data_IF_832865401254
#
_entry.id   IF_832865401254
#
_cell.length_a   1.000
_cell.length_b   1.000
_cell.length_c   1.000
_cell.angle_alpha   90.00
_cell.angle_beta   90.00
_cell.angle_gamma   90.00
#
_symmetry.space_group_name_H-M   'P 1'
#
loop_
_entity.id
_entity.type
_entity.pdbx_description
1 polymer ?
#
# COMPACT_ATOMS: atom_id res chain seq x y z
N UNK A 1 1.56 -9.07 2.32
CA UNK A 1 2.25 -8.57 1.12
C UNK A 1 2.62 -10.35 0.80
N UNK A 2 2.58 -10.37 -0.90
CA UNK A 2 3.41 -11.81 -0.87
C UNK A 2 5.06 -12.11 -0.76
N UNK A 3 5.24 -13.53 0.19
CA UNK A 3 6.18 -13.95 0.17
C UNK A 3 7.30 -13.44 -0.91
N UNK A 4 6.94 -13.65 -2.32
CA UNK A 4 7.41 -12.98 -3.36
C UNK A 4 8.09 -11.59 -3.53
N UNK A 5 7.22 -11.04 -2.57
CA UNK A 5 7.53 -9.25 -2.57
C UNK A 5 8.56 -8.67 -2.09
N UNK A 6 8.40 -9.63 -0.30
CA UNK A 6 9.17 -9.56 0.38
C UNK A 6 11.19 -9.80 0.17
N UNK A 7 10.76 -10.91 -0.31
CA UNK A 7 11.88 -11.76 -0.72
C UNK A 7 13.13 -10.58 -2.15
N UNK A 8 11.90 -10.35 -3.21
CA UNK A 8 12.60 -9.23 -3.76
C UNK A 8 13.27 -7.58 -3.54
N UNK A 9 12.00 -7.62 -2.08
CA UNK A 9 12.92 -6.08 -1.45
C UNK A 9 13.83 -6.15 -0.96
N UNK A 10 13.81 -7.62 -0.35
CA UNK A 10 15.49 -8.16 0.73
C UNK A 10 16.65 -8.49 -0.43
N UNK A 11 16.10 -8.85 -1.71
CA UNK A 11 17.34 -8.71 -2.32
C UNK A 11 17.86 -7.08 -3.39
N UNK A 12 16.98 -6.10 -3.42
CA UNK A 12 17.39 -5.10 -3.78
C UNK A 12 18.20 -4.40 -2.43
N UNK A 13 17.43 -4.64 -1.09
CA UNK A 13 18.43 -3.66 -0.32
C UNK A 13 19.48 -4.53 0.17
N UNK A 14 20.08 -5.91 -0.31
CA UNK A 14 21.60 -5.85 -0.62
C UNK A 14 22.17 -5.91 -1.73
N UNK A 15 21.78 -4.94 -2.87
CA UNK A 15 22.48 -3.82 -3.69
C UNK A 15 23.54 -3.07 -3.27
N UNK A 16 24.51 -2.68 -3.67
CA UNK A 16 25.69 -1.35 -4.09
C UNK A 16 24.00 -0.34 -4.37
N UNK A 17 24.82 0.82 -4.26
CA UNK A 17 23.71 2.31 -3.90
C UNK A 17 23.10 2.29 -5.79
N UNK A 18 24.27 2.72 -6.61
CA UNK A 18 24.44 3.02 -8.37
C UNK A 18 22.92 1.58 -8.35
N UNK A 19 22.94 0.54 -7.92
CA UNK A 19 21.85 -0.68 -8.62
C UNK A 19 20.54 -0.68 -8.04
N UNK A 20 20.66 -0.10 -6.40
CA UNK A 20 18.85 -0.07 -5.68
C UNK A 20 18.66 1.41 -6.34
N UNK A 21 19.09 2.05 -6.71
CA UNK A 21 18.57 3.56 -7.50
C UNK A 21 18.24 3.30 -9.27
N UNK A 22 18.90 2.26 -9.79
CA UNK A 22 18.53 1.60 -10.96
C UNK A 22 16.92 0.62 -10.35
N UNK A 23 17.00 -0.08 -9.66
CA UNK A 23 15.68 -0.54 -9.16
C UNK A 23 14.85 -0.06 -8.82
N UNK A 24 14.88 1.14 -8.14
CA UNK A 24 13.95 2.05 -7.67
C UNK A 24 13.06 2.98 -8.78
N UNK A 25 13.67 3.57 -9.71
CA UNK A 25 12.98 3.78 -11.33
C UNK A 25 12.57 3.07 -11.75
N UNK A 26 13.41 1.41 -12.07
CA UNK A 26 12.31 0.84 -13.12
C UNK A 26 10.83 0.62 -12.01
N UNK A 27 11.28 0.39 -11.16
CA UNK A 27 9.70 -0.31 -10.55
C UNK A 27 8.79 1.07 -10.18
N UNK A 28 9.13 2.29 -9.89
CA UNK A 28 8.42 3.43 -10.08
C UNK A 28 8.05 3.26 -11.73
N UNK A 29 8.75 3.22 -12.80
CA UNK A 29 7.96 3.36 -14.12
C UNK A 29 6.71 2.07 -13.88
N UNK A 30 7.34 0.65 -13.52
CA UNK A 30 6.20 -0.10 -13.84
C UNK A 30 5.31 0.05 -13.07
N UNK A 31 5.23 0.51 -11.54
CA UNK A 31 4.23 0.93 -10.88
C UNK A 31 3.06 1.72 -11.78
N UNK A 32 3.66 2.88 -11.95
CA UNK A 32 3.03 4.06 -13.24
C UNK A 32 2.49 3.44 -13.73
N UNK A 33 2.69 2.27 -15.24
CA UNK A 33 2.19 1.86 -16.01
C UNK A 33 1.19 1.16 -15.70
N UNK A 34 1.23 0.34 -14.51
CA UNK A 34 0.09 -0.34 -14.07
C UNK A 34 -1.29 0.20 -13.34
N UNK A 35 -0.96 1.43 -12.36
CA UNK A 35 -1.96 2.10 -11.80
C UNK A 35 -1.11 3.37 -12.26
N UNK A 36 -1.82 5.04 -13.23
CA UNK A 36 -1.07 5.25 -13.20
C UNK A 36 -1.86 6.88 -12.14
N UNK A 37 -2.63 6.54 -11.47
CA UNK A 37 -3.65 7.52 -10.75
C UNK A 37 -3.45 6.43 -9.39
N UNK A 38 -2.41 5.46 -9.22
CA UNK A 38 -2.74 5.14 -7.47
C UNK A 38 -4.13 4.42 -7.45
N UNK A 39 -4.87 4.02 -8.18
CA UNK A 39 -6.70 3.89 -7.06
C UNK A 39 -6.63 2.01 -7.13
N UNK A 40 -5.90 1.63 -7.58
CA UNK A 40 -5.33 -0.08 -7.79
C UNK A 40 -5.32 -0.67 -6.72
N UNK A 41 -6.32 -1.09 -5.82
CA UNK A 41 -5.57 -1.83 -4.52
C UNK A 41 -5.09 -3.37 -4.77
N UNK A 42 -4.13 -3.44 -3.89
CA UNK A 42 -3.64 -5.38 -3.76
C UNK A 42 -4.76 -5.75 -3.17
N UNK A 43 -4.85 -7.18 -3.61
CA UNK A 43 -5.86 -7.93 -2.93
C UNK A 43 -6.19 -8.56 -1.97
N UNK A 44 -4.85 -7.85 -0.82
CA UNK A 44 -4.94 -8.08 0.26
C UNK A 44 -5.62 -6.96 1.27
N UNK A 45 -5.60 -5.36 0.14
CA UNK A 45 -5.97 -4.28 0.65
C UNK A 45 -8.06 -4.21 0.06
N UNK A 46 -7.65 -5.13 -0.89
CA UNK A 46 -9.19 -5.21 -1.41
C UNK A 46 -10.13 -6.29 -0.23
N UNK A 47 -9.64 -6.80 0.22
CA UNK A 47 -10.08 -7.63 0.73
C UNK A 47 -10.16 -6.89 2.35
N UNK A 48 -9.43 -6.12 2.69
CA UNK A 48 -9.76 -5.12 4.14
C UNK A 48 -10.37 -4.30 4.04
N UNK A 49 -10.81 -3.91 2.82
CA UNK A 49 -11.64 -2.59 2.20
C UNK A 49 -13.13 -3.56 2.18
N UNK A 50 -13.48 -5.00 1.51
CA UNK A 50 -14.30 -5.89 1.46
C UNK A 50 -15.41 -5.94 3.40
N UNK A 51 -14.31 -6.25 4.01
CA UNK A 51 -14.71 -6.67 5.74
C UNK A 51 -14.90 -5.15 6.14
N UNK A 52 -14.25 -4.29 5.99
CA UNK A 52 -14.48 -2.89 6.60
C UNK A 52 -15.97 -2.62 5.88
N UNK A 53 -16.06 -2.76 4.49
CA UNK A 53 -17.84 -2.60 4.41
C UNK A 53 -18.58 -3.43 4.94
N UNK A 54 -18.50 -4.53 5.05
CA UNK A 54 -19.40 -5.77 5.67
C UNK A 54 -19.21 -5.46 7.15
N UNK A 55 -18.61 -4.71 8.14
CA UNK A 55 -18.59 -4.58 9.24
C UNK A 55 -19.70 -3.09 9.87
N UNK A 56 -19.81 -2.45 8.62
CA UNK A 56 -20.94 -1.56 8.76
C UNK A 56 -20.68 -0.16 8.28
N UNK A 57 -21.53 0.49 8.40
CA UNK A 57 -20.82 2.35 8.30
C UNK A 57 -21.61 3.16 9.77
N UNK A 58 -20.71 4.13 10.18
CA UNK A 58 -20.90 4.63 10.97
C UNK A 58 -21.17 6.30 10.72
N UNK A 59 -22.45 6.79 10.72
CA UNK A 59 -22.32 8.70 10.27
C UNK A 59 -21.38 9.38 10.72
N UNK A 60 -21.00 9.91 10.17
CA UNK A 60 -19.99 11.12 10.39
C UNK A 60 -20.24 12.46 11.63
N UNK A 61 -21.39 12.11 11.54
CA UNK A 61 -22.52 12.78 13.15
C UNK A 61 -22.46 12.04 14.22
N UNK A 62 -22.14 10.35 13.81
CA UNK A 62 -22.22 9.56 14.82
C UNK A 62 -20.57 9.52 15.89
N UNK A 63 -19.67 9.88 14.80
CA UNK A 63 -18.46 9.96 15.26
C UNK A 63 -17.82 11.14 15.91
N UNK A 64 -17.90 10.29 17.24
CA UNK A 64 -16.82 11.40 18.38
C UNK A 64 -15.36 11.59 17.49
N UNK A 65 -15.44 12.80 16.77
CA UNK A 65 -14.24 13.60 16.23
C UNK A 65 -13.44 14.13 17.41
N UNK A 66 -13.57 14.37 18.52
CA UNK A 66 -12.86 15.03 19.94
C UNK A 66 -12.12 13.52 20.50
N UNK A 67 -11.97 12.60 20.31
CA UNK A 67 -11.63 10.97 20.67
C UNK A 67 -10.31 10.65 19.62
N UNK A 68 -10.66 10.89 18.51
CA UNK A 68 -9.66 10.47 17.46
C UNK A 68 -8.66 11.66 17.26
N UNK A 69 -7.24 10.79 17.11
CA UNK A 69 -5.71 11.91 16.94
C UNK A 69 -5.11 12.78 18.25
N UNK A 70 -5.32 12.18 19.12
CA UNK A 70 -4.98 12.58 20.70
C UNK A 70 -3.86 11.71 20.45
N UNK A 71 -2.45 12.27 20.89
CA UNK A 71 -1.40 11.66 21.21
C UNK A 71 -1.21 12.12 22.60
#
# INVERSE_FOLDING_TARGET
>A
MSEIAMNAAHMIDMLPDPDKNLAYELIKKLVLAWDPDFTKLTTEEAKQLEEAKDSGFVDAEEIDWSKIGHE
#
